data_IF_848796862808
#
_entry.id   IF_848796862808
#
_cell.length_a   1.000
_cell.length_b   1.000
_cell.length_c   1.000
_cell.angle_alpha   90.00
_cell.angle_beta   90.00
_cell.angle_gamma   90.00
#
_symmetry.space_group_name_H-M   'P 1'
#
loop_
_entity.id
_entity.type
_entity.pdbx_description
1 polymer ?
#
# COMPACT_ATOMS: atom_id res chain seq x y z
N UNK A 1 -15.98 -9.25 17.72
CA UNK A 1 -15.45 -8.21 16.92
C UNK A 1 -14.60 -8.61 15.99
N UNK A 2 -15.73 -8.78 14.70
CA UNK A 2 -14.88 -9.64 13.26
C UNK A 2 -13.72 -8.16 12.62
N UNK A 3 -12.48 -8.28 12.84
CA UNK A 3 -11.72 -6.92 12.02
C UNK A 3 -11.19 -7.53 11.06
N UNK A 4 -12.09 -7.89 9.90
CA UNK A 4 -11.69 -8.43 8.93
C UNK A 4 -10.45 -8.75 7.71
N UNK A 5 -9.64 -7.66 8.12
CA UNK A 5 -8.51 -7.81 7.35
C UNK A 5 -7.18 -6.90 8.24
N UNK A 6 -6.45 -7.74 8.70
CA UNK A 6 -5.09 -7.17 8.93
C UNK A 6 -4.40 -8.11 8.80
N UNK A 7 -3.47 -7.64 7.19
CA UNK A 7 -2.32 -8.49 6.67
C UNK A 7 -1.41 -7.50 7.00
N UNK A 8 -0.54 -7.16 8.02
CA UNK A 8 0.73 -6.77 8.14
C UNK A 8 1.98 -7.13 7.46
N UNK A 9 1.16 -7.58 6.18
CA UNK A 9 3.22 -8.47 5.17
C UNK A 9 3.89 -6.81 5.02
N UNK A 10 5.27 -6.92 5.83
CA UNK A 10 6.04 -6.04 4.77
C UNK A 10 6.43 -6.28 3.72
N UNK A 11 6.32 -6.27 2.78
CA UNK A 11 6.32 -6.31 1.33
C UNK A 11 7.86 -5.94 0.74
N UNK A 12 8.43 -6.59 0.72
CA UNK A 12 9.52 -6.61 -0.19
C UNK A 12 9.39 -6.38 -1.62
N UNK A 13 9.24 -5.13 -2.62
CA UNK A 13 9.53 -5.57 -3.95
C UNK A 13 10.52 -5.83 -4.38
N UNK A 14 10.80 -6.71 -5.17
CA UNK A 14 11.51 -6.65 -6.70
C UNK A 14 11.93 -4.91 -6.98
N UNK A 15 13.25 -4.46 -6.68
CA UNK A 15 13.24 -3.24 -7.66
C UNK A 15 12.77 -1.52 -6.67
N UNK A 16 11.98 -1.91 -5.45
CA UNK A 16 12.31 -1.18 -4.21
C UNK A 16 13.78 -0.91 -4.15
N UNK A 17 14.10 0.93 -4.14
CA UNK A 17 15.84 1.19 -3.96
C UNK A 17 15.85 1.11 -2.57
N UNK A 18 17.09 0.74 -2.07
CA UNK A 18 17.08 0.14 -1.06
C UNK A 18 17.50 1.53 -0.01
N UNK A 19 16.42 1.31 1.04
CA UNK A 19 15.75 2.39 2.02
C UNK A 19 14.26 2.80 2.10
N UNK A 20 13.91 2.04 1.39
CA UNK A 20 12.34 2.91 1.62
C UNK A 20 11.50 1.60 1.86
N UNK A 21 10.79 1.58 3.37
CA UNK A 21 10.13 0.26 4.13
C UNK A 21 8.88 1.03 3.81
N UNK A 22 7.84 0.19 3.71
CA UNK A 22 6.29 0.90 3.89
C UNK A 22 5.36 -0.40 4.53
N UNK A 23 4.28 0.10 5.37
CA UNK A 23 3.64 -0.81 5.81
C UNK A 23 2.12 -0.68 5.47
N UNK A 24 1.18 -1.42 5.16
CA UNK A 24 0.09 -1.27 5.41
C UNK A 24 -1.02 -2.09 5.36
N UNK A 25 -2.37 -2.45 5.51
CA UNK A 25 -3.65 -2.54 5.62
C UNK A 25 -4.47 -2.19 4.93
N UNK A 26 -5.09 -3.01 4.88
CA UNK A 26 -6.69 -2.91 4.20
C UNK A 26 -7.77 -3.26 5.58
N UNK A 27 -8.41 -2.49 6.20
CA UNK A 27 -9.46 -2.65 6.54
C UNK A 27 -10.75 -2.38 5.97
N UNK A 28 -11.65 -2.65 6.85
CA UNK A 28 -13.82 -2.44 6.17
C UNK A 28 -14.39 -1.93 7.01
N UNK A 29 -14.45 -0.92 7.74
CA UNK A 29 -15.26 0.26 7.80
C UNK A 29 -16.81 0.40 6.90
N UNK A 30 -18.04 -0.17 7.78
CA UNK A 30 -18.98 0.22 7.00
C UNK A 30 -19.35 -0.95 6.13
N UNK A 31 -18.59 -1.97 6.04
CA UNK A 31 -18.57 -2.99 5.04
C UNK A 31 -17.49 -2.46 3.56
N UNK A 32 -17.14 -1.86 3.43
CA UNK A 32 -16.68 -1.03 2.35
C UNK A 32 -15.20 -0.88 2.71
N UNK A 33 -14.28 -1.67 1.57
CA UNK A 33 -13.04 -1.99 1.67
C UNK A 33 -11.97 -0.15 1.45
N UNK A 34 -11.33 -0.13 2.93
CA UNK A 34 -10.15 0.82 3.17
C UNK A 34 -8.77 0.70 2.71
N UNK A 35 -7.90 1.18 2.32
CA UNK A 35 -6.54 0.47 2.14
C UNK A 35 -5.67 1.95 2.94
N UNK A 36 -5.26 1.44 3.39
CA UNK A 36 -4.15 2.17 5.24
C UNK A 36 -2.55 1.62 4.48
N UNK A 37 -2.02 2.88 5.17
CA UNK A 37 -0.30 2.76 4.52
C UNK A 37 -0.08 3.98 4.79
N UNK A 38 1.79 3.73 5.31
CA UNK A 38 2.54 4.48 5.95
C UNK A 38 4.08 4.05 5.40
N UNK A 39 4.30 5.13 4.66
CA UNK A 39 6.14 5.25 4.48
C UNK A 39 7.33 5.66 5.02
N UNK A 40 8.22 4.97 4.58
CA UNK A 40 9.34 5.82 5.23
C UNK A 40 10.64 6.06 3.92
N UNK A 41 10.91 7.36 3.32
CA UNK A 41 12.21 7.24 2.83
C UNK A 41 13.19 8.25 3.76
N UNK A 42 14.04 7.53 3.60
CA UNK A 42 15.19 8.13 4.31
C UNK A 42 16.06 9.26 3.61
N UNK A 43 15.78 9.40 2.27
CA UNK A 43 16.94 9.81 1.18
C UNK A 43 16.21 10.53 0.65
N UNK A 44 16.48 11.80 0.63
CA UNK A 44 15.95 13.11 -0.36
C UNK A 44 16.16 12.98 -1.88
N UNK A 45 17.00 12.26 -2.20
CA UNK A 45 17.79 11.50 -3.86
C UNK A 45 17.18 11.06 -4.40
N UNK A 46 16.72 10.10 -3.00
CA UNK A 46 15.38 8.69 -3.98
C UNK A 46 13.83 9.26 -4.27
N UNK A 47 13.88 10.25 -3.64
CA UNK A 47 12.44 10.63 -3.51
C UNK A 47 11.90 10.93 -4.88
N UNK A 48 11.99 11.17 -5.67
CA UNK A 48 11.68 10.90 -7.45
C UNK A 48 11.52 9.60 -7.59
N UNK A 49 12.10 8.80 -7.75
CA UNK A 49 11.88 7.17 -7.33
C UNK A 49 10.91 6.88 -6.35
N UNK A 50 10.56 7.30 -5.54
CA UNK A 50 9.42 6.96 -4.67
C UNK A 50 8.50 7.23 -4.85
N UNK A 51 8.33 8.55 -5.69
CA UNK A 51 7.43 9.24 -6.09
C UNK A 51 6.56 8.43 -7.18
N UNK A 52 7.49 7.91 -8.05
CA UNK A 52 7.19 6.97 -9.32
C UNK A 52 7.13 5.27 -8.96
N UNK A 53 7.35 4.98 -7.82
CA UNK A 53 6.93 3.50 -7.44
C UNK A 53 5.39 3.80 -6.57
N UNK A 54 5.21 4.93 -5.66
CA UNK A 54 3.82 4.97 -5.33
C UNK A 54 2.72 5.39 -6.46
N UNK A 55 3.39 6.02 -7.39
CA UNK A 55 2.31 5.85 -8.68
C UNK A 55 2.07 5.05 -9.38
N UNK A 56 3.12 4.09 -9.48
CA UNK A 56 2.72 2.28 -9.74
C UNK A 56 2.36 1.26 -9.31
N UNK A 57 2.41 1.89 -7.88
CA UNK A 57 1.92 0.72 -6.94
C UNK A 57 0.20 0.90 -6.82
N UNK A 58 -0.67 -0.49 -7.04
CA UNK A 58 -2.39 -0.93 -7.00
C UNK A 58 -2.25 -1.82 -6.14
N UNK A 59 -3.34 -1.45 -5.48
CA UNK A 59 -4.31 -2.20 -4.89
C UNK A 59 -4.93 -3.44 -5.56
N UNK A 60 -5.03 -4.64 -5.81
CA UNK A 60 -5.95 -5.87 -6.25
C UNK A 60 -6.00 -6.41 -5.02
N UNK A 61 -7.69 -6.98 -5.35
CA UNK A 61 -8.51 -7.96 -4.89
C UNK A 61 -9.31 -8.65 -6.13
N UNK A 62 -8.82 -10.38 -5.75
CA UNK A 62 -8.78 -11.45 -6.56
C UNK A 62 -8.49 -11.09 -7.76
N UNK A 63 -7.63 -10.74 -8.29
CA UNK A 63 -6.69 -10.15 -9.38
C UNK A 63 -7.44 -8.95 -9.89
N UNK A 64 -8.25 -8.43 -9.84
CA UNK A 64 -8.53 -6.95 -10.14
C UNK A 64 -8.11 -5.90 -9.55
N UNK A 65 -7.46 -4.72 -10.09
CA UNK A 65 -7.50 -3.45 -9.44
C UNK A 65 -8.64 -2.78 -8.93
N UNK A 66 -8.10 -2.29 -7.52
CA UNK A 66 -9.65 -1.82 -7.01
C UNK A 66 -9.11 -0.61 -6.38
N UNK A 67 -7.49 0.00 -6.58
CA UNK A 67 -7.06 1.04 -6.66
C UNK A 67 -5.60 0.79 -7.18
N UNK A 68 -5.50 2.61 -7.64
CA UNK A 68 -3.93 2.85 -8.15
C UNK A 68 -3.53 3.89 -7.65
N UNK A 69 -2.12 3.69 -7.76
CA UNK A 69 -1.33 5.01 -6.95
C UNK A 69 -1.62 4.49 -5.22
N UNK A 70 -0.38 5.18 -4.78
CA UNK A 70 -0.29 4.95 -3.02
C UNK A 70 0.02 6.24 -2.29
N UNK A 71 0.23 7.12 -3.21
CA UNK A 71 0.57 8.17 -2.95
C UNK A 71 -0.35 9.22 -1.35
N UNK A 72 -1.19 8.62 -1.44
CA UNK A 72 -1.63 8.87 0.22
C UNK A 72 -1.05 8.19 1.03
N UNK A 73 -0.33 7.05 1.19
CA UNK A 73 0.76 6.93 2.49
C UNK A 73 0.97 7.80 3.51
N UNK A 74 0.85 8.19 4.76
CA UNK A 74 1.46 8.76 5.68
C UNK A 74 2.75 8.63 5.50
N UNK A 75 3.83 9.97 6.02
CA UNK A 75 5.32 9.91 5.98
C UNK A 75 5.84 9.50 7.10
N UNK A 76 6.51 9.02 7.07
CA UNK A 76 7.36 9.10 8.47
C UNK A 76 8.88 9.34 8.01
N UNK A 77 9.82 10.31 9.16
CA UNK A 77 11.12 10.49 8.40
C UNK A 77 12.35 9.14 9.04
N UNK A 78 11.50 7.96 10.07
CA UNK A 78 12.88 6.95 9.84
C UNK A 78 11.97 5.64 10.02
N UNK A 79 12.34 4.39 9.32
CA UNK A 79 12.02 3.64 9.44
C UNK A 79 11.49 3.19 11.36
N UNK A 80 12.30 3.33 11.98
CA UNK A 80 11.90 3.03 13.34
C UNK A 80 10.83 3.18 13.68
N UNK A 81 10.39 4.56 13.19
CA UNK A 81 8.83 4.79 14.17
C UNK A 81 7.79 4.41 12.68
N UNK A 82 7.74 3.47 11.86
CA UNK A 82 6.89 2.84 11.03
C UNK A 82 5.77 1.75 11.86
N UNK A 83 6.23 1.35 13.17
CA UNK A 83 5.52 -0.07 13.89
C UNK A 83 4.65 1.51 14.65
N UNK A 84 5.47 2.71 14.75
CA UNK A 84 4.07 3.15 15.79
C UNK A 84 3.54 4.37 14.96
N UNK A 85 3.41 4.28 13.57
CA UNK A 85 3.13 5.48 13.30
C UNK A 85 1.61 5.40 12.92
N UNK A 86 0.85 6.62 12.80
CA UNK A 86 -0.28 6.76 12.04
C UNK A 86 -1.00 6.34 10.46
N UNK A 87 -1.24 5.43 10.18
CA UNK A 87 -1.47 5.43 8.77
C UNK A 87 -2.81 5.81 8.09
N UNK A 88 -2.33 6.90 7.25
CA UNK A 88 -3.31 7.85 6.68
C UNK A 88 -4.09 6.33 5.50
N UNK A 89 -5.84 6.49 5.61
CA UNK A 89 -6.90 5.48 4.86
C UNK A 89 -7.25 6.45 3.84
N UNK A 90 -7.47 5.56 2.93
CA UNK A 90 -8.27 5.78 1.33
C UNK A 90 -9.30 5.01 1.43
N UNK A 91 -10.73 5.34 1.28
CA UNK A 91 -11.88 4.56 0.50
C UNK A 91 -11.91 4.10 -0.56
N UNK A 92 -11.44 3.01 -0.81
CA UNK A 92 -11.81 2.39 -2.30
C UNK A 92 -13.07 2.21 -2.81
N UNK A 93 -14.13 2.60 -2.39
CA UNK A 93 -15.73 2.21 -3.07
C UNK A 93 -15.88 0.94 -3.17
N UNK A 94 -14.98 0.09 -2.63
CA UNK A 94 -15.56 -1.30 -3.00
C UNK A 94 -15.80 -1.91 -2.15
N UNK A 95 -17.09 -2.63 -2.12
CA UNK A 95 -17.92 -3.14 -0.83
C UNK A 95 -17.29 -4.88 -0.89
N UNK A 96 -17.32 -5.04 0.73
CA UNK A 96 -17.02 -6.12 0.86
C UNK A 96 -17.36 -7.31 0.53
N UNK A 97 -16.46 -8.10 -0.02
CA UNK A 97 -17.27 -9.55 -0.60
C UNK A 97 -17.66 -10.60 0.41
N UNK A 98 -19.21 -11.35 0.04
CA UNK A 98 -18.90 -12.25 0.77
C UNK A 98 -18.23 -13.28 1.41
N UNK A 99 -17.50 -13.76 0.57
CA UNK A 99 -16.18 -14.58 0.85
C UNK A 99 -14.72 -14.03 1.10
N UNK A 100 -13.76 -14.18 2.03
CA UNK A 100 -12.80 -13.60 1.99
C UNK A 100 -11.96 -13.77 0.72
N UNK A 101 -11.36 -12.01 0.14
CA UNK A 101 -11.02 -11.73 -0.81
C UNK A 101 -9.82 -12.32 -0.85
N UNK A 102 -8.69 -12.53 -1.62
CA UNK A 102 -7.32 -12.47 -1.97
C UNK A 102 -6.96 -10.81 -2.00
N UNK A 103 -6.35 -10.51 -1.51
CA UNK A 103 -5.78 -8.75 -1.48
C UNK A 103 -4.45 -8.24 -1.58
N UNK A 104 -3.81 -8.00 -2.68
CA UNK A 104 -2.35 -8.09 -2.83
C UNK A 104 -2.32 -6.43 -3.06
N UNK A 105 -1.06 -6.38 -2.99
CA UNK A 105 -0.30 -4.93 -3.33
C UNK A 105 0.51 -5.21 -4.50
N UNK A 106 0.61 -4.63 -5.37
CA UNK A 106 1.33 -4.97 -6.69
C UNK A 106 1.96 -3.60 -6.96
N UNK A 107 2.97 -3.94 -8.06
CA UNK A 107 3.59 -2.67 -8.86
C UNK A 107 2.87 -3.01 -10.56
N UNK A 108 2.59 -1.96 -10.75
CA UNK A 108 2.00 -2.06 -12.38
C UNK A 108 3.33 -1.98 -13.10
N UNK A 109 3.66 -3.21 -13.21
CA UNK A 109 4.70 -3.45 -14.43
C UNK A 109 4.68 -3.34 -15.61
N UNK A 110 3.68 -2.13 -16.10
CA UNK A 110 3.55 -1.54 -17.43
C UNK A 110 4.83 -1.75 -18.04
N UNK A 111 4.42 -2.47 -19.41
CA UNK A 111 5.37 -2.93 -20.70
C UNK A 111 6.10 -2.06 -20.62
N UNK A 112 7.58 -1.78 -19.70
CA UNK A 112 8.73 -1.36 -20.34
C UNK A 112 8.97 -2.10 -21.58
N UNK A 113 8.05 -0.76 -22.42
CA UNK A 113 9.33 -0.93 -23.92
C UNK A 113 10.50 -0.23 -23.85
N UNK A 114 11.32 -1.17 -23.46
CA UNK A 114 12.63 -0.64 -24.60
C UNK A 114 12.55 -0.85 -25.49
#
# INVERSE_FOLDING_TARGET
>A
MDKRFAKTDEIKFTGTPKGYSFRWAVIAPAGVIEFCGVGSGGDIAMRSAYDQIRQKMQLEMNGKVIHRGVQFFARVNSVKKLDKAVANCISTGVKVPAKRPDIRLTLDRGRVKG
#
